data_IF_822035005279
#
_entry.id   IF_822035005279
#
_cell.length_a   1.000
_cell.length_b   1.000
_cell.length_c   1.000
_cell.angle_alpha   90.00
_cell.angle_beta   90.00
_cell.angle_gamma   90.00
#
_symmetry.space_group_name_H-M   'P 1'
#
loop_
_entity.id
_entity.type
_entity.pdbx_description
1 polymer ?
#
# COMPACT_ATOMS: atom_id res chain seq x y z
N UNK A 1 20.95 -18.28 -29.82
CA UNK A 1 19.67 -18.42 -29.21
C UNK A 1 19.27 -18.93 -28.15
N UNK A 2 19.83 -19.94 -27.41
CA UNK A 2 19.32 -20.15 -26.54
C UNK A 2 19.91 -19.02 -25.05
N UNK A 3 21.23 -19.05 -25.09
CA UNK A 3 22.04 -17.58 -24.70
C UNK A 3 20.87 -16.58 -24.21
N UNK A 4 20.50 -16.38 -25.39
CA UNK A 4 19.32 -14.92 -25.34
C UNK A 4 18.01 -15.24 -24.23
N UNK A 5 17.73 -16.53 -24.18
CA UNK A 5 16.59 -17.00 -23.97
C UNK A 5 16.67 -17.02 -22.40
N UNK A 6 18.12 -17.78 -21.97
CA UNK A 6 18.34 -17.67 -20.91
C UNK A 6 18.58 -16.09 -19.90
N UNK A 7 18.80 -15.24 -20.49
CA UNK A 7 19.45 -13.96 -20.20
C UNK A 7 17.84 -12.93 -19.96
N UNK A 8 16.86 -12.90 -20.95
CA UNK A 8 16.07 -12.34 -21.30
C UNK A 8 15.05 -12.82 -20.14
N UNK A 9 14.57 -14.28 -20.26
CA UNK A 9 13.32 -14.79 -18.75
C UNK A 9 14.12 -14.28 -17.37
N UNK A 10 15.03 -14.19 -17.04
CA UNK A 10 15.41 -13.49 -15.79
C UNK A 10 15.05 -12.28 -15.73
N UNK A 11 15.38 -11.42 -16.12
CA UNK A 11 15.34 -10.24 -16.05
C UNK A 11 13.97 -10.36 -16.09
N UNK A 12 12.85 -10.50 -17.01
CA UNK A 12 11.25 -10.55 -17.45
C UNK A 12 10.78 -10.98 -15.59
N UNK A 13 11.46 -12.23 -15.15
CA UNK A 13 10.70 -12.45 -14.17
C UNK A 13 11.12 -11.05 -12.99
N UNK A 14 12.04 -10.85 -12.78
CA UNK A 14 12.38 -9.87 -11.39
C UNK A 14 11.85 -8.64 -11.89
N UNK A 15 11.69 -8.37 -13.47
CA UNK A 15 10.30 -7.04 -13.41
C UNK A 15 8.98 -7.26 -13.01
N UNK A 16 8.76 -8.64 -13.51
CA UNK A 16 7.41 -9.24 -13.21
C UNK A 16 7.04 -8.71 -11.07
N UNK A 17 8.08 -9.63 -10.60
CA UNK A 17 8.32 -9.60 -9.20
C UNK A 17 8.16 -8.11 -8.85
N UNK A 18 8.61 -7.47 -9.18
CA UNK A 18 9.29 -6.15 -8.70
C UNK A 18 7.33 -5.10 -9.05
N UNK A 19 7.11 -5.38 -9.83
CA UNK A 19 5.69 -5.21 -10.51
C UNK A 19 4.82 -5.47 -9.37
N UNK A 20 4.74 -6.74 -9.06
CA UNK A 20 3.87 -7.51 -8.39
C UNK A 20 4.13 -6.89 -6.67
N UNK A 21 4.99 -6.67 -6.30
CA UNK A 21 5.36 -6.28 -5.01
C UNK A 21 5.14 -4.38 -4.79
N UNK A 22 5.04 -4.07 -5.95
CA UNK A 22 4.33 -2.30 -5.83
C UNK A 22 3.07 -2.31 -6.09
N UNK A 23 2.07 -3.44 -6.70
CA UNK A 23 1.09 -3.44 -6.40
C UNK A 23 0.40 -3.80 -5.29
N UNK A 24 1.30 -5.30 -4.07
CA UNK A 24 0.52 -5.53 -3.03
C UNK A 24 0.64 -4.45 -1.67
N UNK A 25 2.10 -3.58 -2.12
CA UNK A 25 2.52 -2.55 -1.04
C UNK A 25 1.19 -1.64 -1.26
N UNK A 26 1.16 -0.90 -2.61
CA UNK A 26 -0.41 -0.09 -2.52
C UNK A 26 -1.23 -0.58 -1.99
N UNK A 27 -1.95 -1.75 -2.55
CA UNK A 27 -3.40 -2.57 -2.57
C UNK A 27 -3.45 -3.30 -1.20
N UNK A 28 -2.27 -3.41 -0.20
CA UNK A 28 -2.08 -2.92 1.02
C UNK A 28 -2.51 -2.35 2.01
N UNK A 29 -1.50 -1.15 1.60
CA UNK A 29 -1.86 -0.01 2.46
C UNK A 29 -3.82 0.75 1.75
N UNK A 30 -4.25 0.74 1.03
CA UNK A 30 -5.16 0.99 0.32
C UNK A 30 -6.40 0.02 1.16
N UNK A 31 -6.21 -1.39 1.03
CA UNK A 31 -6.88 -1.85 1.40
C UNK A 31 -7.39 -1.51 3.04
N UNK A 32 -6.44 -1.39 3.97
CA UNK A 32 -6.39 -1.21 5.81
C UNK A 32 -6.71 0.32 5.80
N UNK A 33 -6.33 1.45 5.13
CA UNK A 33 -7.59 2.11 4.76
C UNK A 33 -8.61 2.20 4.59
N UNK A 34 -9.18 1.77 3.50
CA UNK A 34 -10.36 1.35 3.46
C UNK A 34 -11.38 0.58 3.94
N UNK A 35 -10.85 -0.48 4.83
CA UNK A 35 -11.43 -1.53 5.76
C UNK A 35 -11.77 -0.51 6.81
N UNK A 36 -11.14 -0.05 7.24
CA UNK A 36 -11.13 1.02 8.60
C UNK A 36 -11.57 2.22 7.93
N UNK A 37 -11.82 2.99 7.40
CA UNK A 37 -12.95 3.51 7.00
C UNK A 37 -14.38 3.23 7.11
N UNK A 38 -14.55 2.25 6.31
CA UNK A 38 -15.92 1.51 6.22
C UNK A 38 -16.32 1.17 7.88
N UNK A 39 -15.11 0.57 8.95
CA UNK A 39 -15.59 0.61 10.42
C UNK A 39 -16.30 1.44 10.94
N UNK A 40 -15.19 2.65 10.49
CA UNK A 40 -15.79 3.79 11.26
C UNK A 40 -17.30 4.89 10.69
N UNK A 41 -17.42 4.67 9.82
CA UNK A 41 -18.56 4.75 8.88
C UNK A 41 -20.01 3.63 9.64
N UNK A 42 -19.54 2.61 9.79
CA UNK A 42 -20.53 1.81 10.64
C UNK A 42 -20.52 2.37 11.88
N UNK A 43 -19.50 2.70 12.64
CA UNK A 43 -19.32 2.91 14.06
C UNK A 43 -18.81 1.71 15.05
N UNK A 44 -18.35 1.14 14.37
CA UNK A 44 -17.68 -0.46 15.02
C UNK A 44 -16.11 0.23 15.40
N UNK A 45 -15.05 1.42 15.16
CA UNK A 45 -14.54 1.78 15.28
C UNK A 45 -14.18 3.12 15.75
N UNK A 46 -13.16 4.36 16.26
CA UNK A 46 -13.43 5.85 16.25
C UNK A 46 -12.63 5.86 15.30
N UNK A 47 -12.76 7.23 14.82
CA UNK A 47 -12.00 7.91 13.53
C UNK A 47 -10.57 8.08 14.16
N UNK A 48 -10.00 8.29 15.50
CA UNK A 48 -9.01 8.77 16.54
C UNK A 48 -8.38 7.21 16.07
N UNK A 49 -8.73 5.99 16.11
CA UNK A 49 -8.23 4.73 16.43
C UNK A 49 -7.67 4.43 14.47
N UNK A 50 -8.67 4.68 13.86
CA UNK A 50 -8.04 4.31 12.40
C UNK A 50 -7.60 5.16 11.68
N UNK A 51 -7.33 6.58 12.04
CA UNK A 51 -6.41 7.63 11.81
C UNK A 51 -5.18 7.19 12.46
N UNK A 52 -4.98 7.06 13.25
CA UNK A 52 -3.98 6.55 14.08
C UNK A 52 -2.74 5.70 13.65
N UNK A 53 -4.09 4.17 13.72
CA UNK A 53 -3.67 3.12 13.02
C UNK A 53 -3.10 2.63 11.92
N UNK A 54 -3.92 3.40 10.92
CA UNK A 54 -3.51 3.89 9.35
C UNK A 54 -2.01 4.57 9.10
N UNK A 55 -1.94 5.80 9.84
CA UNK A 55 -0.67 6.47 10.00
C UNK A 55 0.30 5.84 10.60
N UNK A 56 0.25 5.15 11.72
CA UNK A 56 1.58 4.15 12.22
C UNK A 56 1.29 2.63 11.21
N UNK A 57 1.14 2.63 10.49
CA UNK A 57 1.21 1.07 9.57
C UNK A 57 2.06 1.36 8.13
N UNK A 58 1.25 2.89 8.12
CA UNK A 58 2.52 3.61 6.92
C UNK A 58 3.59 3.80 6.90
N UNK A 59 4.12 4.48 8.28
CA UNK A 59 5.31 5.12 9.11
C UNK A 59 6.25 3.30 9.39
N UNK A 60 5.31 2.38 9.84
CA UNK A 60 6.08 1.17 10.23
C UNK A 60 7.22 0.56 8.97
N UNK A 61 6.34 0.45 7.93
CA UNK A 61 6.12 -0.33 6.51
C UNK A 61 7.04 0.87 5.72
N UNK A 62 7.41 1.92 6.27
CA UNK A 62 8.35 2.97 5.48
C UNK A 62 9.57 2.77 5.81
N UNK A 63 9.66 2.40 7.64
CA UNK A 63 10.91 2.45 8.13
C UNK A 63 11.56 0.79 8.05
N UNK A 64 10.86 -0.15 7.42
CA UNK A 64 11.10 -1.34 7.32
C UNK A 64 11.67 -1.88 6.31
N UNK A 65 12.89 -2.51 5.86
CA UNK A 65 14.03 -2.47 4.99
C UNK A 65 13.65 -3.62 4.16
N UNK A 66 12.64 -4.16 4.16
CA UNK A 66 12.04 -5.17 2.81
C UNK A 66 11.13 -4.42 2.63
N UNK A 67 10.12 -2.97 2.65
CA UNK A 67 9.62 -2.22 2.45
C UNK A 67 10.06 -0.44 1.70
N UNK A 68 11.03 -0.56 1.95
CA UNK A 68 12.20 0.85 1.56
C UNK A 68 11.77 0.81 -0.32
N UNK A 69 11.71 -0.03 -0.87
CA UNK A 69 11.79 0.04 -2.28
C UNK A 69 10.32 0.67 -2.93
N UNK A 70 9.38 0.37 -1.97
CA UNK A 70 8.11 0.71 -2.36
C UNK A 70 7.34 1.78 -1.52
N UNK A 71 8.48 2.48 -1.00
CA UNK A 71 8.00 3.80 -0.24
C UNK A 71 6.78 4.78 -1.05
N UNK A 72 7.50 4.72 -2.14
CA UNK A 72 6.45 5.60 -3.60
C UNK A 72 5.24 5.43 -3.12
N UNK A 73 4.44 3.53 -3.43
CA UNK A 73 3.79 2.73 -3.55
C UNK A 73 2.76 3.20 -2.53
N UNK A 74 3.28 2.99 -1.35
CA UNK A 74 2.56 3.09 -0.11
C UNK A 74 2.13 4.63 -0.06
N UNK A 75 3.06 5.21 -0.10
CA UNK A 75 2.59 6.81 0.17
C UNK A 75 1.47 7.45 -0.99
N UNK A 76 1.73 6.99 -2.02
CA UNK A 76 0.47 6.91 -3.13
C UNK A 76 -1.07 6.40 -2.63
N UNK A 77 -0.32 5.22 -2.12
CA UNK A 77 -1.79 4.30 -1.53
C UNK A 77 -2.37 5.48 -0.28
N UNK A 78 -1.77 5.34 0.90
CA UNK A 78 -2.30 6.71 1.75
C UNK A 78 -2.75 7.77 1.41
N UNK A 79 -2.16 8.61 0.65
CA UNK A 79 -2.83 9.34 -0.05
C UNK A 79 -4.00 9.67 -1.16
N UNK A 80 -4.02 8.45 -0.80
CA UNK A 80 -5.49 7.88 -2.35
C UNK A 80 -6.54 7.52 -1.42
N UNK A 81 -6.52 6.82 -0.64
CA UNK A 81 -7.22 6.32 0.54
C UNK A 81 -7.52 7.84 1.73
N UNK A 82 -6.79 8.65 1.90
CA UNK A 82 -6.92 9.70 2.96
C UNK A 82 -7.69 10.99 2.09
N UNK A 83 -7.96 10.55 0.48
CA UNK A 83 -8.33 11.82 -0.30
C UNK A 83 -9.60 11.08 -0.77
N UNK A 84 -10.16 9.95 -0.37
CA UNK A 84 -11.32 9.39 -1.44
C UNK A 84 -12.32 9.93 -0.68
N UNK A 85 -13.10 10.09 -1.94
CA UNK A 85 -14.55 11.29 -1.49
C UNK A 85 -15.10 10.93 -0.08
N UNK A 86 -15.60 9.29 -0.40
CA UNK A 86 -15.98 8.60 1.06
C UNK A 86 -15.35 8.81 2.08
N UNK A 87 -13.48 8.16 2.50
CA UNK A 87 -13.04 8.15 3.28
C UNK A 87 -12.00 9.17 4.30
N UNK A 88 -12.26 10.56 3.13
CA UNK A 88 -11.73 11.73 3.72
C UNK A 88 -12.28 12.76 5.02
N UNK A 89 -13.68 12.08 4.93
CA UNK A 89 -13.66 12.41 6.49
C UNK A 89 -13.51 11.80 7.52
N UNK A 90 -12.93 10.82 7.55
CA UNK A 90 -12.81 9.44 8.25
C UNK A 90 -11.31 10.61 8.62
N UNK A 91 -10.43 10.21 7.85
CA UNK A 91 -8.97 10.74 8.02
C UNK A 91 -8.48 11.90 8.25
N UNK A 92 -9.62 12.59 7.82
CA UNK A 92 -8.99 14.79 8.15
C UNK A 92 -9.57 15.36 9.63
#
# INVERSE_FOLDING_TARGET
MLLLLSVTPGLAANNMASERLKGYNYGYIYGVGNTLCGLVIDKLVKKKYAKDLLSGTVKALSESPDHKPYISEIRNAYENITEDIVCKEVYQ
#
